data_IF_345573002514
#
_entry.id   IF_345573002514
#
_cell.length_a   1.000
_cell.length_b   1.000
_cell.length_c   1.000
_cell.angle_alpha   90.00
_cell.angle_beta   90.00
_cell.angle_gamma   90.00
#
_symmetry.space_group_name_H-M   'P 1'
#
loop_
_entity.id
_entity.type
_entity.pdbx_description
1 polymer ?
#
# COMPACT_ATOMS: atom_id res chain seq x y z
N UNK A 1 20.32 -10.81 -2.84
CA UNK A 1 19.88 -9.93 -2.83
C UNK A 1 18.95 -9.74 -1.71
N UNK A 2 19.04 -9.24 -0.56
CA UNK A 2 18.79 -9.73 0.99
C UNK A 2 17.36 -8.83 1.32
N UNK A 3 16.46 -10.05 1.87
CA UNK A 3 14.82 -9.41 1.64
C UNK A 3 14.62 -8.29 2.35
N UNK A 4 15.52 -7.88 3.56
CA UNK A 4 15.45 -6.38 4.40
C UNK A 4 15.85 -5.37 3.01
N UNK A 5 16.45 -5.28 2.42
CA UNK A 5 16.49 -4.11 1.20
C UNK A 5 15.27 -4.09 0.40
N UNK A 6 14.41 -5.34 0.04
CA UNK A 6 13.33 -4.85 -0.31
C UNK A 6 11.94 -4.51 0.50
N UNK A 7 12.17 -4.82 1.33
CA UNK A 7 11.27 -4.35 2.37
C UNK A 7 11.36 -2.88 2.80
N UNK A 8 12.57 -2.55 3.03
CA UNK A 8 12.71 -0.97 3.08
C UNK A 8 12.56 -0.50 1.96
N UNK A 9 12.97 -0.50 0.75
CA UNK A 9 12.37 -0.27 -0.78
C UNK A 9 10.50 0.00 -0.66
N UNK A 10 10.16 -0.99 -0.48
CA UNK A 10 9.11 -0.93 -0.19
C UNK A 10 8.15 0.15 0.30
N UNK A 11 8.70 0.18 1.73
CA UNK A 11 7.80 1.20 3.21
C UNK A 11 8.43 3.11 2.21
N UNK A 12 9.69 2.88 1.43
CA UNK A 12 9.98 4.11 1.04
C UNK A 12 9.06 4.27 -0.40
N UNK A 13 8.88 3.22 -1.02
CA UNK A 13 7.71 3.70 -1.91
C UNK A 13 6.55 4.00 -1.38
N UNK A 14 6.01 3.55 -0.10
CA UNK A 14 4.63 4.00 0.56
C UNK A 14 4.91 5.39 0.89
N UNK A 15 5.72 5.43 1.65
CA UNK A 15 6.52 6.93 2.06
C UNK A 15 6.21 8.16 0.80
N UNK A 16 6.56 7.17 -0.04
CA UNK A 16 6.78 8.62 -1.44
C UNK A 16 5.78 8.91 -2.07
N UNK A 17 4.69 8.03 -1.90
CA UNK A 17 3.38 8.13 -2.15
C UNK A 17 1.90 9.16 -1.28
N UNK A 18 2.92 8.47 -0.24
CA UNK A 18 1.87 9.22 1.01
C UNK A 18 2.31 11.52 1.23
N UNK A 19 3.72 11.55 0.83
CA UNK A 19 4.20 12.49 0.50
C UNK A 19 3.26 13.33 -0.61
N UNK A 20 3.17 12.66 -1.81
CA UNK A 20 2.50 13.00 -2.92
C UNK A 20 0.90 13.30 -2.88
N UNK A 21 0.92 12.29 -1.70
CA UNK A 21 -1.01 12.94 -1.77
C UNK A 21 -1.05 14.01 -0.47
N UNK A 22 -0.05 14.08 0.64
CA UNK A 22 0.17 15.10 1.16
C UNK A 22 -0.16 17.03 0.55
N UNK A 23 0.49 16.84 -0.82
CA UNK A 23 1.41 17.79 -1.45
C UNK A 23 -0.01 17.66 -2.58
N UNK A 24 -0.73 16.61 -2.94
CA UNK A 24 -1.98 16.79 -3.71
C UNK A 24 -3.41 17.46 -2.90
N UNK A 25 -3.56 17.49 -1.70
CA UNK A 25 -4.62 18.30 -1.04
C UNK A 25 -4.30 19.82 -1.31
N UNK A 26 -3.61 19.92 -1.87
CA UNK A 26 -3.19 22.00 -2.19
C UNK A 26 -3.17 22.25 -3.49
N UNK A 27 -3.53 20.98 -4.59
CA UNK A 27 -3.82 21.57 -5.74
C UNK A 27 -4.80 20.83 -6.93
N UNK A 28 -5.90 21.49 -7.39
CA UNK A 28 -7.34 21.15 -8.05
C UNK A 28 -7.12 19.96 -9.22
N UNK A 29 -7.99 19.01 -9.20
CA UNK A 29 -9.45 18.57 -8.01
C UNK A 29 -10.00 17.05 -9.20
N UNK A 30 -10.47 15.95 -8.52
CA UNK A 30 -11.04 14.74 -8.92
C UNK A 30 -10.55 14.16 -10.22
N UNK A 31 -9.91 14.62 -11.04
CA UNK A 31 -9.14 13.47 -12.09
C UNK A 31 -7.90 12.99 -12.00
N UNK A 32 -7.13 13.98 -10.92
CA UNK A 32 -5.87 13.73 -10.48
C UNK A 32 -6.16 12.54 -9.04
N UNK A 33 -7.54 12.73 -8.32
CA UNK A 33 -7.86 11.83 -7.04
C UNK A 33 -8.30 10.88 -7.56
N UNK A 34 -9.12 10.41 -8.77
CA UNK A 34 -9.24 9.21 -9.22
C UNK A 34 -7.89 8.31 -9.88
N UNK A 35 -7.02 9.19 -10.45
CA UNK A 35 -5.57 8.49 -10.77
C UNK A 35 -4.74 8.17 -9.49
N UNK A 36 -4.55 8.89 -8.67
CA UNK A 36 -3.76 8.82 -7.61
C UNK A 36 -4.39 7.55 -6.81
N UNK A 37 -5.99 7.70 -6.76
CA UNK A 37 -6.70 6.25 -5.75
C UNK A 37 -6.30 4.69 -6.89
N UNK A 38 -6.61 4.73 -7.48
CA UNK A 38 -5.97 4.15 -9.07
C UNK A 38 -4.79 3.38 -8.60
N UNK A 39 -3.78 4.41 -8.50
CA UNK A 39 -2.43 3.81 -8.37
C UNK A 39 -2.40 3.94 -6.84
N UNK A 40 -2.81 3.75 -5.91
CA UNK A 40 -2.60 3.46 -4.79
C UNK A 40 -3.21 1.87 -4.64
N UNK A 41 -4.67 1.61 -5.26
CA UNK A 41 -4.94 0.44 -5.29
C UNK A 41 -4.05 -0.46 -6.45
N UNK A 42 -3.63 0.02 -7.45
CA UNK A 42 -2.55 -0.53 -7.61
C UNK A 42 -1.12 -1.50 -7.39
N UNK A 43 -0.88 -0.51 -6.43
CA UNK A 43 0.65 -0.94 -5.86
C UNK A 43 0.26 -1.50 -4.51
N UNK A 44 -1.19 -1.32 -3.60
CA UNK A 44 -1.59 -1.97 -2.76
C UNK A 44 -1.76 -3.76 -2.82
N UNK A 45 -2.31 -3.68 -4.26
CA UNK A 45 -2.47 -5.46 -4.58
C UNK A 45 -0.77 -6.37 -4.98
N UNK A 46 0.12 -5.15 -5.70
CA UNK A 46 1.29 -5.39 -6.09
C UNK A 46 2.38 -5.85 -4.48
N UNK A 47 1.78 -5.50 -3.65
CA UNK A 47 2.71 -5.33 -2.62
C UNK A 47 1.63 -6.67 -1.68
N UNK A 48 0.76 -6.87 -1.59
CA UNK A 48 0.04 -7.83 -1.26
C UNK A 48 0.63 -9.37 -2.07
N UNK A 49 0.71 -9.65 -3.12
CA UNK A 49 1.11 -10.57 -3.89
C UNK A 49 2.68 -10.82 -3.80
N UNK A 50 3.68 -9.69 -3.26
CA UNK A 50 4.94 -9.68 -2.86
C UNK A 50 4.90 -10.35 -1.53
N UNK A 51 4.29 -10.03 -0.75
CA UNK A 51 3.58 -10.70 0.95
C UNK A 51 3.32 -11.59 0.70
N UNK A 52 2.49 -12.09 -0.25
CA UNK A 52 2.11 -13.56 -0.02
C UNK A 52 3.10 -14.46 -0.17
N UNK A 53 4.06 -14.22 -1.11
CA UNK A 53 4.95 -15.06 -1.71
C UNK A 53 5.95 -14.52 -0.66
N UNK A 54 6.55 -14.00 0.10
CA UNK A 54 7.26 -13.88 1.14
C UNK A 54 6.77 -14.63 2.51
N UNK A 55 5.27 -14.40 2.81
CA UNK A 55 5.00 -15.41 3.78
C UNK A 55 4.92 -16.78 4.10
N UNK A 56 4.28 -17.40 2.49
CA UNK A 56 4.52 -18.88 2.08
C UNK A 56 6.23 -19.54 2.18
N UNK A 57 7.09 -18.77 1.87
CA UNK A 57 8.78 -19.10 1.88
C UNK A 57 8.92 -18.84 3.25
N UNK A 58 8.71 -17.99 4.32
CA UNK A 58 8.70 -17.88 5.59
C UNK A 58 8.38 -19.09 6.08
N UNK A 59 7.34 -19.52 6.26
CA UNK A 59 6.34 -20.30 6.62
C UNK A 59 7.29 -21.85 6.31
N UNK A 60 7.47 -22.13 4.58
CA UNK A 60 8.16 -23.26 4.47
C UNK A 60 10.06 -23.30 5.01
N UNK A 61 10.51 -21.73 5.40
CA UNK A 61 11.52 -22.18 6.13
C UNK A 61 11.47 -22.21 7.50
N UNK A 62 10.60 -22.25 7.99
CA UNK A 62 10.17 -22.01 9.43
C UNK A 62 10.19 -20.90 10.42
N UNK A 63 10.52 -20.01 9.23
CA UNK A 63 10.52 -18.37 10.15
C UNK A 63 9.17 -17.86 10.52
N UNK A 64 8.89 -18.41 11.96
CA UNK A 64 7.38 -18.14 11.95
C UNK A 64 7.11 -16.65 12.69
N UNK A 65 7.91 -15.40 12.60
CA UNK A 65 7.91 -14.47 13.09
C UNK A 65 7.77 -13.71 11.30
N UNK A 66 8.77 -14.01 10.48
CA UNK A 66 8.51 -13.01 9.64
C UNK A 66 7.25 -13.34 8.87
N UNK A 67 6.94 -14.89 8.63
CA UNK A 67 5.34 -15.35 8.52
C UNK A 67 4.47 -14.33 8.83
N UNK A 68 4.55 -13.92 10.16
CA UNK A 68 3.61 -13.55 11.27
C UNK A 68 3.46 -11.80 10.84
N UNK A 69 4.51 -11.27 10.49
CA UNK A 69 4.83 -9.89 10.66
C UNK A 69 4.54 -9.72 8.65
N UNK A 70 4.71 -10.28 7.79
CA UNK A 70 3.99 -10.47 6.59
C UNK A 70 2.43 -10.68 6.40
N UNK A 71 1.73 -11.33 7.24
CA UNK A 71 0.46 -11.50 7.24
C UNK A 71 0.00 -10.34 7.73
N UNK A 72 0.24 -9.12 8.62
CA UNK A 72 0.38 -8.06 9.86
C UNK A 72 0.31 -7.10 8.20
N UNK A 73 1.27 -6.97 7.73
CA UNK A 73 1.96 -5.89 6.58
C UNK A 73 0.28 -6.12 5.51
N UNK A 74 0.10 -6.94 5.08
CA UNK A 74 -1.32 -7.55 4.47
C UNK A 74 -2.64 -7.39 4.81
N UNK A 75 -2.60 -7.29 5.67
CA UNK A 75 -4.14 -6.94 6.34
C UNK A 75 -3.77 -5.27 6.50
N UNK A 76 -2.91 -4.85 7.07
CA UNK A 76 -3.01 -2.90 6.72
C UNK A 76 -2.96 -2.53 5.13
N UNK A 77 -2.61 -3.69 4.11
CA UNK A 77 -2.40 -2.92 2.76
C UNK A 77 -3.98 -3.40 2.58
N UNK A 78 -4.65 -3.98 3.10
CA UNK A 78 -6.09 -4.51 2.69
C UNK A 78 -6.74 -3.11 2.96
N UNK A 79 -6.40 -3.05 3.95
CA UNK A 79 -7.65 -1.90 4.69
C UNK A 79 -7.09 -0.51 3.90
N UNK A 80 -5.36 -0.21 3.85
CA UNK A 80 -5.62 0.90 2.73
C UNK A 80 -6.47 0.88 1.85
N UNK A 81 -6.24 -0.31 0.73
CA UNK A 81 -7.03 -0.27 -0.61
C UNK A 81 -8.22 -0.30 -0.19
N UNK A 82 -9.02 -0.61 0.77
CA UNK A 82 -10.94 -0.56 0.98
C UNK A 82 -10.35 0.90 1.20
N UNK A 83 -9.75 1.96 1.94
CA UNK A 83 -10.17 3.59 2.48
C UNK A 83 -10.38 4.19 1.52
N UNK A 84 -9.17 4.06 0.61
CA UNK A 84 -9.11 4.23 -1.23
C UNK A 84 -10.18 4.40 -2.08
N UNK A 85 -10.67 2.54 -2.13
CA UNK A 85 -11.88 2.94 -2.67
C UNK A 85 -13.35 3.24 -1.96
N UNK A 86 -13.05 3.52 -0.72
CA UNK A 86 -14.53 4.16 -0.31
C UNK A 86 -14.71 5.78 0.30
N UNK A 87 -13.06 5.96 0.04
CA UNK A 87 -12.86 7.63 0.10
C UNK A 87 -13.77 8.53 -0.81
N UNK A 88 -15.18 8.88 -0.23
CA UNK A 88 -15.65 10.27 -0.85
C UNK A 88 -14.85 11.19 -1.56
N UNK A 89 -14.52 11.21 -2.55
CA UNK A 89 -13.98 13.11 -2.77
C UNK A 89 -15.22 13.72 -2.87
N UNK A 90 -14.99 14.74 -1.92
CA UNK A 90 -15.78 15.67 -1.11
C UNK A 90 -16.87 16.69 -2.75
N UNK A 91 -17.97 16.05 -3.36
CA UNK A 91 -18.43 16.89 -3.85
C UNK A 91 -18.75 18.25 -3.24
N UNK A 92 -18.80 18.67 -4.00
CA UNK A 92 -19.46 20.27 -3.73
C UNK A 92 -20.10 20.18 -3.00
N UNK A 93 -20.40 20.81 -1.34
CA UNK A 93 -20.83 20.58 -0.77
C UNK A 93 -21.89 21.80 -0.76
N UNK A 94 -23.23 21.67 -1.04
CA UNK A 94 -23.88 23.22 -1.85
C UNK A 94 -24.08 24.63 -1.30
#
# INVERSE_FOLDING_TARGET
MEPLVSLSSALNGVRVLLEAYEGYERARFLETDLAVREEVRRRTVMLQDHLTRFEDRAREEGHREAASEAKRSKATLIAISEDVQFAISGGPSS
#
